data_IF_637336255919
#
_entry.id   IF_637336255919
#
_cell.length_a   1.000
_cell.length_b   1.000
_cell.length_c   1.000
_cell.angle_alpha   90.00
_cell.angle_beta   90.00
_cell.angle_gamma   90.00
#
_symmetry.space_group_name_H-M   'P 1'
#
loop_
_entity.id
_entity.type
_entity.pdbx_description
1 polymer ?
#
# COMPACT_ATOMS: atom_id res chain seq x y z
N UNK A 1 8.28 4.30 -1.41
CA UNK A 1 6.97 4.48 -0.62
C UNK A 1 5.89 3.70 -1.23
N UNK A 2 5.46 3.26 -0.64
CA UNK A 2 4.57 1.60 -1.21
C UNK A 2 3.10 2.52 -1.70
N UNK A 3 2.65 3.59 -1.39
CA UNK A 3 1.33 4.02 -1.29
C UNK A 3 1.69 4.52 -3.08
N UNK A 4 2.94 4.51 -3.21
CA UNK A 4 3.09 5.10 -5.13
C UNK A 4 3.02 3.76 -5.91
N UNK A 5 3.61 2.72 -5.52
CA UNK A 5 3.36 1.21 -5.98
C UNK A 5 2.08 0.91 -6.18
N UNK A 6 1.22 1.33 -5.28
CA UNK A 6 -0.09 0.95 -5.16
C UNK A 6 -0.90 1.62 -6.20
N UNK A 7 -0.36 2.94 -6.26
CA UNK A 7 -1.41 3.89 -7.04
C UNK A 7 -0.62 3.53 -8.74
N UNK A 8 0.47 3.80 -8.88
CA UNK A 8 1.08 2.91 -10.05
C UNK A 8 0.37 2.36 -10.31
N UNK A 9 -0.03 0.72 -9.94
CA UNK A 9 -0.55 -0.43 -10.38
C UNK A 9 -1.94 -0.57 -10.33
N UNK A 10 -2.55 0.12 -9.50
CA UNK A 10 -4.00 0.48 -9.77
C UNK A 10 -4.07 1.21 -10.57
N UNK A 11 -3.68 2.07 -11.29
CA UNK A 11 -4.06 2.85 -12.29
C UNK A 11 -3.00 1.92 -13.31
N UNK A 12 -1.89 1.63 -13.82
CA UNK A 12 -2.12 0.16 -14.92
C UNK A 12 -2.80 -0.79 -15.12
N UNK A 13 -3.78 -1.42 -13.55
CA UNK A 13 -4.77 -2.22 -14.41
C UNK A 13 -6.10 -1.51 -14.77
N UNK A 14 -6.08 -0.21 -14.52
CA UNK A 14 -7.43 0.73 -15.34
C UNK A 14 -8.18 1.05 -14.18
N UNK A 15 -8.44 0.49 -12.85
CA UNK A 15 -9.52 0.64 -11.64
C UNK A 15 -9.64 1.81 -10.93
N UNK A 16 -10.71 1.78 -10.31
CA UNK A 16 -10.39 3.54 -9.89
C UNK A 16 -10.33 2.77 -8.24
N UNK A 17 -9.89 4.18 -7.12
CA UNK A 17 -9.80 3.65 -5.93
C UNK A 17 -11.13 3.33 -5.31
N UNK A 18 -12.45 3.16 -5.61
CA UNK A 18 -13.88 2.79 -5.45
C UNK A 18 -13.76 1.62 -5.74
N UNK A 19 -12.91 1.29 -6.92
CA UNK A 19 -13.49 -0.31 -6.82
C UNK A 19 -12.19 -1.46 -6.47
N UNK A 20 -11.07 -0.39 -6.14
CA UNK A 20 -9.84 -1.03 -5.35
C UNK A 20 -10.49 -1.03 -4.18
N UNK A 21 -11.58 -0.22 -3.34
CA UNK A 21 -12.05 -0.64 -2.51
C UNK A 21 -12.81 -1.64 -2.04
N UNK A 22 -13.82 -1.55 -3.27
CA UNK A 22 -14.49 -2.86 -3.15
C UNK A 22 -13.92 -4.40 -3.04
N UNK A 23 -12.73 -3.98 -3.86
CA UNK A 23 -12.08 -6.10 -3.91
C UNK A 23 -10.84 -5.70 -2.91
N UNK A 24 -11.06 -5.22 -1.61
CA UNK A 24 -9.59 -4.93 -1.03
C UNK A 24 -10.83 -5.03 0.60
N UNK A 25 -11.82 -4.19 0.37
CA UNK A 25 -12.36 -4.21 1.73
C UNK A 25 -11.86 -2.86 2.72
N UNK A 26 -10.89 -2.10 2.25
CA UNK A 26 -10.48 -1.11 2.20
C UNK A 26 -11.21 0.49 2.00
N UNK A 27 -11.52 1.30 2.86
CA UNK A 27 -11.94 2.50 2.69
C UNK A 27 -11.53 3.42 1.92
N UNK A 28 -12.25 3.72 0.82
CA UNK A 28 -11.81 4.78 -0.44
C UNK A 28 -10.66 5.78 0.32
N UNK A 29 -11.36 6.78 1.60
CA UNK A 29 -10.04 7.46 1.90
C UNK A 29 -9.13 6.85 2.27
N UNK A 30 -9.00 5.71 2.88
CA UNK A 30 -7.81 4.71 3.32
C UNK A 30 -6.78 4.94 2.54
N UNK A 31 -7.53 4.15 1.40
CA UNK A 31 -6.71 4.10 0.04
C UNK A 31 -5.75 5.36 0.07
N UNK A 32 -6.99 6.61 -0.44
CA UNK A 32 -6.42 7.80 -0.86
C UNK A 32 -5.04 8.16 -0.04
N UNK A 33 -5.34 7.85 1.59
CA UNK A 33 -4.36 8.54 2.31
C UNK A 33 -3.26 7.65 1.97
N UNK A 34 -2.86 6.14 1.92
CA UNK A 34 -2.04 5.48 1.68
C UNK A 34 -1.33 6.11 0.24
N UNK A 35 -1.88 5.99 -1.00
CA UNK A 35 -1.36 6.22 -1.85
C UNK A 35 -0.61 7.76 -2.18
N UNK A 36 -1.00 8.74 -1.35
CA UNK A 36 -0.21 10.23 -1.43
C UNK A 36 0.48 10.24 -0.05
N UNK A 37 0.59 9.23 0.68
CA UNK A 37 1.82 8.71 1.62
C UNK A 37 1.32 9.17 3.35
N UNK A 38 0.42 10.31 3.04
CA UNK A 38 0.08 10.43 4.31
C UNK A 38 -0.37 9.22 5.69
N UNK A 39 -0.43 8.39 5.44
CA UNK A 39 -0.77 7.69 6.33
C UNK A 39 0.82 6.66 6.42
N UNK A 40 1.50 7.43 7.92
CA UNK A 40 2.89 6.76 8.44
C UNK A 40 3.01 5.37 8.23
N UNK A 41 2.05 4.48 9.43
CA UNK A 41 1.88 3.28 9.50
C UNK A 41 0.39 2.04 8.99
N UNK A 42 0.52 2.56 7.53
CA UNK A 42 -0.78 1.18 7.62
C UNK A 42 -0.29 0.18 8.29
N UNK A 43 -1.50 -0.60 8.66
CA UNK A 43 -1.51 -2.13 9.08
C UNK A 43 -0.95 -3.08 7.59
N UNK A 44 0.31 -4.31 8.48
CA UNK A 44 0.77 -5.12 7.42
C UNK A 44 -0.29 -5.94 6.48
N UNK A 45 -1.30 -6.04 7.61
CA UNK A 45 -2.31 -6.63 6.99
C UNK A 45 -2.88 -6.51 5.60
N UNK A 46 -3.52 -4.69 5.67
CA UNK A 46 -4.00 -4.48 4.98
C UNK A 46 -3.53 -4.09 3.92
N UNK A 47 -1.95 -3.76 3.94
CA UNK A 47 -1.01 -3.65 2.67
C UNK A 47 -1.11 -5.27 2.00
N UNK A 48 -0.71 -6.44 2.78
CA UNK A 48 -1.03 -7.47 2.05
C UNK A 48 -2.43 -7.57 1.43
N UNK A 49 -2.92 -7.04 1.79
CA UNK A 49 -4.83 -7.06 0.85
C UNK A 49 -4.70 -6.42 -0.01
N UNK A 50 -4.02 -5.23 -0.14
CA UNK A 50 -3.70 -4.74 -1.30
C UNK A 50 -2.99 -5.15 -2.53
N UNK A 51 -1.73 -5.41 -1.90
CA UNK A 51 -0.96 -6.33 -2.45
C UNK A 51 -1.63 -7.57 -3.39
N UNK A 52 -2.11 -8.70 -2.77
CA UNK A 52 -2.70 -9.25 -3.04
C UNK A 52 -4.05 -9.03 -4.20
N UNK A 53 -4.34 -8.07 -4.22
CA UNK A 53 -5.53 -7.69 -4.85
C UNK A 53 -5.77 -7.12 -6.36
N UNK A 54 -4.00 -6.09 -6.39
CA UNK A 54 -3.20 -5.87 -7.52
C UNK A 54 -2.46 -6.44 -7.86
N UNK A 55 -2.15 -8.44 -7.36
CA UNK A 55 -1.74 -9.01 -7.92
C UNK A 55 0.25 -8.79 -7.76
N UNK A 56 0.22 -8.28 -6.44
CA UNK A 56 1.49 -7.65 -6.73
C UNK A 56 2.40 -8.61 -5.67
N UNK A 57 3.92 -8.82 -6.16
CA UNK A 57 4.46 -9.61 -4.83
C UNK A 57 4.79 -8.98 -3.66
N UNK A 58 4.81 -9.78 -2.43
CA UNK A 58 5.13 -8.95 -1.17
C UNK A 58 6.14 -8.90 -1.14
N UNK A 59 6.86 -9.64 -1.79
CA UNK A 59 8.75 -9.29 -1.50
C UNK A 59 9.12 -8.08 -1.94
N UNK A 60 7.97 -6.74 -2.48
CA UNK A 60 8.22 -5.59 -2.61
C UNK A 60 8.29 -4.68 -1.11
N UNK A 61 7.77 -5.16 -0.19
CA UNK A 61 7.78 -4.51 0.98
C UNK A 61 8.72 -4.83 1.53
N UNK A 62 9.75 -5.23 1.47
CA UNK A 62 11.13 -5.38 2.35
C UNK A 62 12.18 -4.04 1.61
N UNK A 63 11.93 -3.45 0.87
CA UNK A 63 12.47 -2.57 0.02
C UNK A 63 11.74 -1.52 0.32
N UNK A 64 11.06 -1.17 1.52
CA UNK A 64 10.41 0.63 1.77
C UNK A 64 10.55 0.21 3.36
N UNK A 65 10.65 -0.46 4.67
CA UNK A 65 11.47 -0.38 5.51
C UNK A 65 12.76 0.59 5.33
N UNK A 66 12.57 2.19 5.71
CA UNK A 66 13.60 2.96 6.68
C UNK A 66 14.28 2.00 7.99
N UNK A 67 15.12 1.57 7.93
CA UNK A 67 16.03 1.09 9.12
C UNK A 67 15.48 1.73 10.06
N UNK A 68 14.99 1.39 10.49
CA UNK A 68 15.17 2.27 12.28
C UNK A 68 16.32 1.42 12.70
N UNK A 69 17.56 2.36 12.17
CA UNK A 69 18.64 1.60 12.65
C UNK A 69 18.47 2.19 14.67
N UNK A 70 18.05 0.78 15.36
CA UNK A 70 18.65 1.19 16.56
C UNK A 70 19.92 1.28 16.79
N UNK A 71 20.31 2.68 16.48
CA UNK A 71 21.54 3.53 17.48
C UNK A 71 20.99 3.01 19.00
N UNK A 72 21.70 2.14 19.17
CA UNK A 72 21.55 1.93 20.80
C UNK A 72 23.26 1.57 21.34
N UNK A 73 23.37 2.78 21.77
CA UNK A 73 24.73 3.13 22.98
C UNK A 73 26.29 1.74 21.91
#
# INVERSE_FOLDING_TARGET
MIGEIIRKKRKERGISLSELSRMTGVSKSYLSYIERGMKKNPSIEVIKRIFHSLNLPITMLSQDEPQKRHHTN
#
